data_IF_257595117361
#
_entry.id   IF_257595117361
#
_cell.length_a   1.000
_cell.length_b   1.000
_cell.length_c   1.000
_cell.angle_alpha   90.00
_cell.angle_beta   90.00
_cell.angle_gamma   90.00
#
_symmetry.space_group_name_H-M   'P 1'
#
loop_
_entity.id
_entity.type
_entity.pdbx_description
1 polymer ?
#
# COMPACT_ATOMS: atom_id res chain seq x y z
N UNK A 1 -34.03 0.23 -4.33
CA UNK A 1 -32.74 -0.54 -4.88
C UNK A 1 -31.17 0.32 -5.24
N UNK A 2 -30.56 1.07 -5.07
CA UNK A 2 -29.14 1.65 -5.76
C UNK A 2 -28.37 0.52 -5.37
N UNK A 3 -27.69 -0.01 -6.74
CA UNK A 3 -25.93 -0.62 -6.62
C UNK A 3 -25.36 -0.20 -7.16
N UNK A 4 -23.94 -0.23 -6.49
CA UNK A 4 -22.77 0.44 -6.42
C UNK A 4 -21.70 -0.12 -6.77
N UNK A 5 -21.00 -0.44 -8.42
CA UNK A 5 -19.70 -1.35 -8.04
C UNK A 5 -18.46 -0.41 -7.73
N UNK A 6 -17.58 -0.94 -7.06
CA UNK A 6 -16.53 -0.31 -6.66
C UNK A 6 -15.14 -1.55 -6.80
N UNK A 7 -13.90 -0.69 -7.64
CA UNK A 7 -12.89 -1.27 -7.04
C UNK A 7 -11.87 -0.84 -5.86
N UNK A 8 -11.44 -1.76 -5.30
CA UNK A 8 -10.41 -1.31 -4.06
C UNK A 8 -8.33 -2.37 -4.21
N UNK A 9 -7.92 -1.97 -3.87
CA UNK A 9 -6.73 -2.53 -3.98
C UNK A 9 -7.01 -4.24 -2.80
N UNK A 10 -6.39 -5.35 -3.75
CA UNK A 10 -6.64 -6.41 -2.69
C UNK A 10 -5.45 -6.36 -1.76
N UNK A 11 -4.27 -6.05 -1.76
CA UNK A 11 -3.08 -5.78 -0.86
C UNK A 11 -3.82 -4.71 0.25
N UNK A 12 -3.79 -5.51 1.52
CA UNK A 12 -4.19 -4.13 2.52
C UNK A 12 -2.57 -3.31 3.01
N UNK A 13 -2.66 -2.22 3.81
CA UNK A 13 -1.09 -1.54 4.31
C UNK A 13 -0.09 -2.24 4.71
N UNK A 14 -0.62 -3.33 5.67
CA UNK A 14 0.35 -4.22 6.29
C UNK A 14 0.89 -5.06 5.21
N UNK A 15 0.28 -5.63 4.31
CA UNK A 15 1.09 -6.51 3.39
C UNK A 15 2.29 -5.79 2.52
N UNK A 16 2.04 -4.04 1.89
CA UNK A 16 2.99 -3.66 2.11
C UNK A 16 4.08 -3.29 2.62
N UNK A 17 3.84 -3.13 4.32
CA UNK A 17 5.26 -2.65 5.18
C UNK A 17 5.71 -3.81 5.25
N UNK A 18 5.26 -5.38 5.27
CA UNK A 18 6.14 -6.80 5.29
C UNK A 18 7.03 -6.49 3.94
N UNK A 19 6.21 -6.55 2.82
CA UNK A 19 6.93 -6.20 1.24
C UNK A 19 8.25 -5.08 1.05
N UNK A 20 7.59 -3.95 2.08
CA UNK A 20 9.23 -2.77 2.05
C UNK A 20 10.40 -3.39 3.19
N UNK A 21 9.98 -3.73 4.18
CA UNK A 21 11.13 -4.22 4.96
C UNK A 21 11.82 -5.65 4.57
N UNK A 22 11.00 -6.35 3.94
CA UNK A 22 11.51 -7.70 3.44
C UNK A 22 12.72 -7.23 1.78
N UNK A 23 12.19 -5.86 1.28
CA UNK A 23 12.55 -5.35 0.24
C UNK A 23 14.28 -4.61 0.62
N UNK A 24 13.98 -4.05 1.44
CA UNK A 24 14.63 -3.22 2.30
C UNK A 24 16.04 -4.00 2.91
N UNK A 25 15.54 -5.04 3.31
CA UNK A 25 16.33 -5.93 3.65
C UNK A 25 17.61 -6.82 2.92
N UNK A 26 17.12 -7.27 1.66
CA UNK A 26 17.28 -7.92 0.65
C UNK A 26 18.21 -6.84 -0.41
N UNK A 27 17.93 -5.45 -0.49
CA UNK A 27 18.46 -4.49 -1.15
C UNK A 27 20.05 -4.41 -0.51
N UNK A 28 19.87 -4.00 1.35
CA UNK A 28 21.30 -3.90 1.81
C UNK A 28 22.00 -5.23 1.73
N UNK A 29 21.41 -6.46 1.77
CA UNK A 29 22.23 -7.91 1.31
C UNK A 29 22.79 -7.83 0.52
N UNK A 30 22.04 -7.23 -1.14
CA UNK A 30 22.70 -7.16 -2.20
C UNK A 30 23.87 -6.39 -2.55
N UNK A 31 23.77 -5.04 -1.39
CA UNK A 31 24.73 -4.09 -1.61
C UNK A 31 25.49 -4.76 -0.94
N UNK A 32 25.76 -5.11 0.20
CA UNK A 32 27.05 -5.91 0.58
C UNK A 32 27.41 -6.55 -0.02
N UNK A 33 26.60 -7.35 -0.56
CA UNK A 33 27.55 -8.52 -1.60
C UNK A 33 29.14 -7.83 -2.84
N UNK A 34 27.78 -6.53 -3.17
CA UNK A 34 28.51 -5.70 -4.40
C UNK A 34 29.67 -5.28 -4.25
N UNK A 35 29.72 -4.33 -2.26
CA UNK A 35 31.11 -3.73 -2.38
C UNK A 35 31.76 -5.25 -2.02
N UNK A 36 31.70 -6.88 -1.21
CA UNK A 36 33.09 -7.45 -1.37
C UNK A 36 33.09 -7.71 -2.63
N UNK A 37 31.98 -8.35 -3.69
CA UNK A 37 32.79 -8.33 -5.16
C UNK A 37 33.80 -6.91 -5.52
N UNK A 38 33.44 -5.99 -5.30
CA UNK A 38 34.34 -4.81 -5.79
C UNK A 38 35.73 -5.13 -4.91
N UNK A 39 36.13 -5.28 -3.90
CA UNK A 39 37.04 -6.26 -2.62
C UNK A 39 37.16 -4.58 -1.98
N UNK A 40 36.15 -3.33 -2.04
CA UNK A 40 36.54 -2.58 -1.27
C UNK A 40 36.29 -2.45 0.47
N UNK A 41 35.13 -3.68 0.71
CA UNK A 41 34.90 -4.14 2.39
C UNK A 41 36.18 -5.26 2.70
N UNK A 42 37.80 -5.70 1.26
CA UNK A 42 37.89 -6.97 1.63
C UNK A 42 39.46 -6.65 1.54
N UNK A 43 40.42 -7.62 2.13
CA UNK A 43 42.39 -6.98 2.08
C UNK A 43 42.24 -6.99 0.96
N UNK A 44 41.97 -6.93 -0.35
CA UNK A 44 42.23 -7.27 -1.79
C UNK A 44 41.67 -5.87 -2.13
N UNK A 45 41.84 -4.34 -1.46
CA UNK A 45 40.87 -3.87 -2.17
C UNK A 45 41.75 -2.87 -3.16
N UNK A 46 41.33 -2.92 -4.42
CA UNK A 46 41.56 -2.49 -5.95
C UNK A 46 42.69 -1.49 -5.70
N UNK A 47 43.68 -1.57 -6.33
CA UNK A 47 44.65 -0.08 -6.15
C UNK A 47 44.01 1.30 -6.70
N UNK A 48 42.89 1.03 -7.44
CA UNK A 48 42.41 2.45 -8.18
C UNK A 48 41.72 3.08 -6.73
N UNK A 49 41.18 2.30 -6.12
CA UNK A 49 40.47 2.90 -4.48
C UNK A 49 41.61 3.58 -3.56
N UNK A 50 42.57 2.92 -3.35
CA UNK A 50 43.75 2.86 -2.38
C UNK A 50 44.43 4.64 -3.00
N UNK A 51 44.21 4.61 -4.28
CA UNK A 51 44.59 5.83 -4.82
C UNK A 51 43.92 6.75 -5.16
N UNK A 52 42.41 6.46 -5.10
CA UNK A 52 41.41 7.21 -5.40
C UNK A 52 40.14 7.29 -3.47
N UNK A 53 40.61 7.11 -2.93
CA UNK A 53 39.96 6.79 -1.54
C UNK A 53 38.55 7.94 -1.89
N UNK A 54 38.60 8.96 -2.17
CA UNK A 54 37.10 9.99 -2.26
C UNK A 54 35.78 8.98 -3.66
N UNK A 55 36.72 8.41 -4.13
CA UNK A 55 35.69 7.34 -5.27
C UNK A 55 35.14 6.22 -4.40
N UNK A 56 35.57 5.25 -3.89
CA UNK A 56 35.18 4.89 -2.60
C UNK A 56 34.18 5.24 -1.91
N UNK A 57 34.33 5.97 -1.25
CA UNK A 57 33.11 7.32 -0.52
C UNK A 57 32.06 7.47 -1.14
N UNK A 58 32.18 7.73 -2.20
CA UNK A 58 30.93 8.10 -3.10
C UNK A 58 30.31 7.17 -3.72
N UNK A 59 30.83 6.11 -4.19
CA UNK A 59 30.49 4.86 -4.22
C UNK A 59 29.59 4.46 -3.78
N UNK A 60 29.86 4.11 -2.41
CA UNK A 60 29.15 3.31 -1.01
C UNK A 60 28.18 4.46 -1.02
N UNK A 61 28.33 5.30 -0.48
CA UNK A 61 27.72 6.34 -0.18
C UNK A 61 26.20 6.76 -1.24
N UNK A 62 26.83 6.39 -2.60
CA UNK A 62 25.48 7.00 -3.84
C UNK A 62 24.71 5.83 -3.71
N UNK A 63 25.29 4.02 -3.83
CA UNK A 63 24.77 3.09 -3.70
C UNK A 63 23.60 2.94 -2.77
N UNK A 64 23.79 3.78 -1.32
CA UNK A 64 22.71 3.50 -0.23
C UNK A 64 21.19 3.55 -0.62
N UNK A 65 21.31 4.72 -1.54
CA UNK A 65 20.23 5.37 -1.80
C UNK A 65 18.95 4.09 -3.16
N UNK A 66 20.16 3.81 -3.51
CA UNK A 66 19.64 3.13 -4.65
C UNK A 66 19.44 1.56 -4.32
N UNK A 67 19.93 0.99 -3.26
CA UNK A 67 19.75 -0.39 -2.73
C UNK A 67 18.53 -0.22 -1.48
N UNK A 68 18.08 0.99 -1.41
CA UNK A 68 16.88 1.27 -0.97
C UNK A 68 15.65 1.22 -1.53
N UNK A 69 15.98 2.41 -3.02
CA UNK A 69 15.04 2.89 -3.59
C UNK A 69 14.22 2.02 -4.50
N UNK A 70 15.39 0.88 -5.20
CA UNK A 70 14.82 0.33 -6.20
C UNK A 70 14.24 -0.46 -5.54
N UNK A 71 13.85 -1.74 -4.23
CA UNK A 71 13.42 -2.44 -3.91
C UNK A 71 11.97 -2.01 -3.45
N UNK A 72 12.00 -0.72 -3.05
CA UNK A 72 11.15 -0.14 -2.37
C UNK A 72 9.78 0.05 -3.31
N UNK A 73 10.54 0.47 -4.91
CA UNK A 73 9.93 0.75 -6.09
C UNK A 73 8.82 -0.61 -6.41
N UNK A 74 9.94 -1.58 -6.52
CA UNK A 74 9.53 -2.78 -6.54
C UNK A 74 8.54 -3.60 -6.33
N UNK A 75 8.23 -3.37 -4.89
CA UNK A 75 7.55 -3.67 -3.20
C UNK A 75 6.46 -3.19 -3.98
N UNK A 76 5.96 -1.77 -3.74
CA UNK A 76 5.33 -0.72 -4.30
C UNK A 76 4.36 -1.04 -5.63
N UNK A 77 5.23 -1.53 -6.38
CA UNK A 77 4.48 -1.82 -8.23
C UNK A 77 3.78 -3.54 -8.15
N UNK A 78 4.57 -4.14 -6.86
CA UNK A 78 4.00 -5.41 -6.81
C UNK A 78 2.37 -5.40 -6.21
N UNK A 79 2.32 -4.66 -4.72
CA UNK A 79 2.14 -4.32 -3.92
C UNK A 79 0.63 -3.51 -4.42
N UNK A 80 0.89 -2.79 -5.46
CA UNK A 80 0.01 -2.15 -6.16
C UNK A 80 -1.18 -2.61 -7.50
N UNK A 81 -0.47 -3.83 -7.40
CA UNK A 81 -0.79 -4.59 -9.11
C UNK A 81 -2.26 -4.74 -9.27
N UNK A 82 -2.74 -5.70 -7.89
CA UNK A 82 -3.91 -6.17 -8.23
C UNK A 82 -5.63 -5.25 -7.09
N UNK A 83 -6.09 -5.29 -7.87
CA UNK A 83 -7.21 -4.86 -7.56
C UNK A 83 -8.44 -5.61 -7.74
N UNK A 84 -9.50 -5.74 -6.59
CA UNK A 84 -10.65 -6.98 -6.55
C UNK A 84 -11.59 -5.42 -6.59
N UNK A 85 -12.43 -6.30 -7.32
CA UNK A 85 -14.40 -5.75 -7.76
C UNK A 85 -15.27 -6.11 -5.73
N UNK A 86 -15.82 -5.12 -5.80
CA UNK A 86 -16.75 -5.09 -5.05
C UNK A 86 -18.12 -4.40 -5.52
N UNK A 87 -19.37 -4.73 -4.60
CA UNK A 87 -20.56 -4.58 -4.65
C UNK A 87 -20.96 -3.57 -3.54
N UNK A 88 -21.69 -2.87 -3.37
CA UNK A 88 -22.73 -2.22 -2.91
C UNK A 88 -24.11 -2.82 -3.01
N UNK A 89 -24.77 -3.12 -2.39
CA UNK A 89 -26.68 -2.88 -2.45
C UNK A 89 -26.99 -1.91 -1.24
N UNK A 90 -27.93 -0.72 -1.64
CA UNK A 90 -28.21 -0.13 -0.96
C UNK A 90 -29.46 -0.01 -0.77
N UNK A 91 -30.45 0.04 0.14
CA UNK A 91 -31.91 -0.58 0.50
C UNK A 91 -32.05 0.85 1.21
N UNK A 92 -33.49 1.28 1.68
CA UNK A 92 -34.04 2.23 2.78
C UNK A 92 -33.52 1.84 3.89
N UNK A 93 -33.20 1.00 4.50
CA UNK A 93 -32.49 0.43 6.04
C UNK A 93 -31.83 -0.02 6.38
N UNK A 94 -31.18 -0.15 4.94
CA UNK A 94 -29.66 -0.90 5.49
C UNK A 94 -28.67 -1.13 4.00
N UNK A 95 -27.71 -1.30 4.06
CA UNK A 95 -27.09 -1.79 3.12
C UNK A 95 -26.24 -3.42 2.73
N UNK A 96 -25.59 -3.74 1.51
CA UNK A 96 -25.21 -4.90 1.53
C UNK A 96 -23.88 -5.27 1.13
N UNK A 97 -22.90 -5.03 1.76
CA UNK A 97 -21.50 -4.99 1.48
C UNK A 97 -21.13 -6.69 0.90
N UNK A 98 -20.99 -6.58 -0.44
CA UNK A 98 -20.64 -7.77 -1.30
C UNK A 98 -18.71 -7.94 -1.66
N UNK A 99 -18.14 -8.51 -0.82
CA UNK A 99 -16.50 -8.93 -1.15
C UNK A 99 -15.88 -10.15 -0.91
N UNK A 100 -14.94 -10.58 -1.93
CA UNK A 100 -14.36 -11.58 -1.39
C UNK A 100 -15.41 -13.12 -1.20
N UNK A 101 -16.76 -13.23 -1.79
CA UNK A 101 -17.49 -13.90 -1.84
C UNK A 101 -18.29 -14.22 -0.32
N UNK A 102 -18.31 -13.25 0.31
CA UNK A 102 -18.44 -13.04 1.64
C UNK A 102 -19.92 -11.54 1.01
N UNK A 103 -20.94 -11.48 1.94
CA UNK A 103 -21.92 -10.49 2.00
C UNK A 103 -22.05 -10.10 3.26
N UNK A 104 -22.40 -8.86 3.65
CA UNK A 104 -22.06 -8.08 5.03
C UNK A 104 -22.99 -7.17 4.76
N UNK A 105 -24.30 -7.51 5.65
CA UNK A 105 -25.52 -6.23 5.96
C UNK A 105 -25.01 -5.41 7.00
N UNK A 106 -24.94 -4.27 6.67
CA UNK A 106 -24.76 -3.09 7.50
C UNK A 106 -25.89 -2.40 7.65
N UNK A 107 -26.81 -2.33 9.12
CA UNK A 107 -27.78 -1.49 9.48
C UNK A 107 -27.62 -0.11 9.07
N UNK A 108 -28.60 0.61 9.22
CA UNK A 108 -28.28 2.17 9.73
C UNK A 108 -27.58 2.37 11.05
N UNK A 109 -27.08 3.21 11.00
CA UNK A 109 -26.33 3.93 12.32
C UNK A 109 -25.36 2.96 13.14
N UNK A 110 -25.41 1.72 12.49
CA UNK A 110 -23.70 0.52 12.81
C UNK A 110 -22.34 0.60 12.35
N UNK A 111 -22.69 1.58 11.41
CA UNK A 111 -21.25 1.86 10.81
C UNK A 111 -20.48 3.01 11.25
N UNK A 112 -19.21 2.83 11.65
CA UNK A 112 -18.20 3.95 11.87
C UNK A 112 -17.02 4.02 10.86
N UNK A 113 -17.17 4.92 9.97
CA UNK A 113 -16.17 5.29 8.97
C UNK A 113 -15.28 6.02 9.44
N UNK A 114 -13.67 5.39 9.24
CA UNK A 114 -12.99 5.95 9.62
C UNK A 114 -11.80 6.70 8.72
N UNK A 115 -11.31 7.63 8.61
CA UNK A 115 -10.17 8.31 7.61
C UNK A 115 -8.87 8.12 8.25
N UNK A 116 -7.99 7.16 8.40
CA UNK A 116 -6.78 7.32 8.75
C UNK A 116 -5.85 8.67 8.67
N UNK A 117 -5.69 9.41 9.76
CA UNK A 117 -5.22 10.91 9.98
C UNK A 117 -3.54 10.48 10.83
N UNK A 118 -2.29 10.67 9.44
CA UNK A 118 -2.46 11.40 8.56
C UNK A 118 -2.87 10.07 7.59
N UNK A 119 -3.14 10.89 5.98
CA UNK A 119 -3.51 9.45 5.29
C UNK A 119 -1.87 9.55 4.40
N UNK A 120 -1.80 8.37 3.53
CA UNK A 120 -0.73 8.22 2.65
C UNK A 120 -0.35 8.42 1.87
N UNK A 121 0.32 8.99 1.55
CA UNK A 121 0.97 10.17 0.47
C UNK A 121 0.16 9.43 -0.90
N UNK A 122 0.89 7.95 -0.86
CA UNK A 122 0.66 7.19 -2.21
C UNK A 122 -0.98 6.66 -2.47
N UNK A 123 -1.45 6.50 -1.56
CA UNK A 123 -2.73 5.71 -1.46
C UNK A 123 -3.78 6.54 -0.57
N UNK A 124 -4.61 5.92 -0.61
CA UNK A 124 -6.15 6.43 0.28
C UNK A 124 -6.64 5.39 0.93
N UNK A 125 -6.64 5.64 2.36
CA UNK A 125 -6.96 3.99 3.26
C UNK A 125 -8.39 4.72 3.96
N UNK A 126 -9.26 3.46 3.58
CA UNK A 126 -11.25 3.67 4.60
C UNK A 126 -10.92 2.61 5.33
N UNK A 127 -11.23 3.05 6.44
CA UNK A 127 -11.54 1.43 7.83
C UNK A 127 -13.10 1.85 8.22
N UNK A 128 -13.90 0.90 7.39
CA UNK A 128 -15.47 0.53 7.66
C UNK A 128 -15.69 -0.51 9.45
N UNK A 129 -16.09 0.47 10.20
CA UNK A 129 -16.50 -0.96 11.31
C UNK A 129 -17.49 -0.89 11.96
N UNK A 130 -18.02 -2.19 11.48
CA UNK A 130 -19.45 -2.86 11.89
C UNK A 130 -19.49 -3.37 13.00
N UNK A 131 -20.37 -3.86 14.00
CA UNK A 131 -20.26 -4.22 15.62
C UNK A 131 -19.65 -5.36 15.08
N UNK A 132 -19.70 -6.33 14.16
CA UNK A 132 -18.93 -7.73 13.85
C UNK A 132 -17.74 -7.52 13.36
N UNK A 133 -17.49 -6.58 12.84
CA UNK A 133 -16.26 -6.61 12.06
C UNK A 133 -15.78 -5.08 11.51
N UNK A 134 -14.30 -5.06 11.48
CA UNK A 134 -13.53 -4.16 10.73
C UNK A 134 -12.82 -4.43 9.47
N UNK A 135 -13.47 -3.62 8.45
CA UNK A 135 -13.25 -4.04 6.87
C UNK A 135 -11.84 -2.71 6.84
N UNK A 136 -10.89 -2.88 6.23
CA UNK A 136 -9.63 -1.85 5.48
C UNK A 136 -9.85 -1.59 3.97
N UNK A 137 -10.55 -1.06 3.43
CA UNK A 137 -10.89 -0.88 2.04
C UNK A 137 -9.16 0.49 1.63
N UNK A 138 -8.41 -0.22 0.57
CA UNK A 138 -7.32 0.87 -0.48
C UNK A 138 -7.76 1.41 -1.37
N UNK A 139 -7.51 2.56 -1.48
CA UNK A 139 -8.04 3.02 -3.07
C UNK A 139 -7.16 1.98 -3.92
N UNK A 140 -7.69 1.99 -5.08
CA UNK A 140 -7.02 1.10 -6.50
C UNK A 140 -6.62 2.36 -6.75
N UNK A 141 -5.27 1.84 -7.40
CA UNK A 141 -3.77 2.67 -7.80
C UNK A 141 -4.43 2.79 -9.31
N UNK A 142 -4.70 1.91 -9.83
CA UNK A 142 -5.34 1.80 -11.27
C UNK A 142 -6.47 2.82 -11.42
N UNK A 143 -7.82 3.50 -10.68
CA UNK A 143 -8.31 4.19 -10.56
C UNK A 143 -7.85 5.52 -10.32
N UNK A 144 -6.71 5.87 -9.89
CA UNK A 144 -6.26 6.81 -9.33
C UNK A 144 -6.02 8.06 -10.64
N UNK A 145 -6.03 7.89 -11.70
CA UNK A 145 -6.01 8.47 -12.88
C UNK A 145 -7.28 9.09 -13.16
N UNK A 146 -8.79 8.49 -12.25
CA UNK A 146 -9.95 8.71 -12.94
C UNK A 146 -10.60 10.01 -12.13
N UNK A 147 -11.37 11.04 -11.92
CA UNK A 147 -11.68 12.73 -11.38
C UNK A 147 -12.39 11.46 -10.56
N UNK A 148 -13.39 10.91 -10.42
CA UNK A 148 -14.00 10.44 -8.82
C UNK A 148 -13.52 8.68 -9.13
N UNK A 149 -12.88 8.37 -8.44
CA UNK A 149 -12.78 6.94 -7.59
C UNK A 149 -13.96 6.43 -6.96
N UNK A 150 -14.06 5.19 -7.80
CA UNK A 150 -15.53 4.05 -7.55
C UNK A 150 -15.93 3.81 -5.84
N UNK A 151 -14.19 3.48 -5.29
CA UNK A 151 -14.15 3.45 -3.98
C UNK A 151 -15.16 4.95 -3.13
N UNK A 152 -14.16 5.88 -3.56
CA UNK A 152 -15.23 7.04 -2.97
C UNK A 152 -16.42 7.97 -2.63
N UNK A 153 -16.48 6.97 -4.01
CA UNK A 153 -18.21 7.60 -4.43
C UNK A 153 -19.11 6.19 -3.52
N UNK A 154 -18.75 4.95 -3.14
CA UNK A 154 -19.24 4.19 -2.50
C UNK A 154 -19.21 4.56 -0.94
N UNK A 155 -18.18 5.01 -0.61
CA UNK A 155 -17.69 5.49 0.67
C UNK A 155 -18.94 6.83 1.20
N UNK A 156 -18.74 7.55 0.30
CA UNK A 156 -19.58 8.72 0.56
C UNK A 156 -21.57 8.06 0.49
N UNK A 157 -21.41 7.57 -0.50
CA UNK A 157 -23.19 6.60 -0.31
C UNK A 157 -23.60 6.08 1.21
N UNK A 158 -22.34 5.31 1.66
CA UNK A 158 -21.89 4.45 2.74
C UNK A 158 -22.40 5.20 4.31
N UNK A 159 -21.91 7.12 4.23
CA UNK A 159 -21.82 7.69 5.14
C UNK A 159 -23.58 7.74 5.69
N UNK A 160 -24.27 7.50 4.87
CA UNK A 160 -25.60 8.00 5.29
C UNK A 160 -25.98 6.79 6.30
N UNK A 161 -25.46 5.54 6.60
CA UNK A 161 -25.45 4.46 7.06
C UNK A 161 -24.68 4.73 8.46
N UNK A 162 -23.88 6.01 9.04
CA UNK A 162 -23.05 5.75 9.59
C UNK A 162 -23.48 6.28 10.91
N UNK A 163 -23.25 5.76 12.04
CA UNK A 163 -23.79 5.89 13.38
C UNK A 163 -23.66 7.70 13.76
N UNK A 164 -24.95 7.73 13.80
CA UNK A 164 -24.87 9.53 14.55
C UNK A 164 -24.86 9.26 15.61
N UNK A 165 -23.55 10.21 15.99
CA UNK A 165 -22.62 10.67 17.26
C UNK A 165 -23.91 11.54 18.11
#
# INVERSE_FOLDING_TARGET
MIKINFRYNKNTPIMLYIMLIIGIAVGFFLYYEFLMFLGIASANEPQYFKDNPRHAIYLIFGLIPIAMLVPTWIAFKFWSREDEEAELELYDDYAILKMRNEKIKIQEGELEIKFPQPQAILYTTYILKTPEQKIVFVGSLKEKRKSKLSLNIAIKELSAYESRK
#
